data_IF_087724682723
#
_entry.id   IF_087724682723
#
_cell.length_a   1.000
_cell.length_b   1.000
_cell.length_c   1.000
_cell.angle_alpha   90.00
_cell.angle_beta   90.00
_cell.angle_gamma   90.00
#
_symmetry.space_group_name_H-M   'P 1'
#
loop_
_entity.id
_entity.type
_entity.pdbx_description
1 polymer ?
#
# COMPACT_ATOMS: atom_id res chain seq x y z
N UNK A 1 4.69 15.04 36.60
CA UNK A 1 3.44 15.78 36.96
C UNK A 1 3.54 15.02 38.60
N UNK A 2 3.28 15.92 39.53
CA UNK A 2 2.59 15.22 40.50
C UNK A 2 1.22 15.07 40.74
N UNK A 3 0.93 13.90 41.09
CA UNK A 3 -0.60 14.22 41.19
C UNK A 3 -1.51 14.82 42.38
N UNK A 4 -2.19 15.54 41.98
CA UNK A 4 -3.17 16.70 42.49
C UNK A 4 -4.41 16.27 42.79
N UNK A 5 -5.11 14.82 42.03
CA UNK A 5 -6.25 14.43 42.09
C UNK A 5 -6.84 14.33 43.67
N UNK A 6 -6.48 14.29 44.50
CA UNK A 6 -6.56 14.24 45.73
C UNK A 6 -6.85 15.42 46.70
N UNK A 7 -5.83 16.46 46.02
CA UNK A 7 -5.97 18.09 46.74
C UNK A 7 -7.14 18.41 45.86
N UNK A 8 -7.73 18.36 44.93
CA UNK A 8 -8.85 18.92 44.03
C UNK A 8 -9.95 18.80 44.81
N UNK A 9 -9.93 17.36 44.73
CA UNK A 9 -11.61 16.54 45.81
C UNK A 9 -11.27 16.93 46.93
N UNK A 10 -10.56 17.23 47.96
CA UNK A 10 -10.91 18.13 48.86
C UNK A 10 -11.33 19.23 49.19
N UNK A 11 -10.84 20.12 48.02
CA UNK A 11 -11.18 21.51 47.79
C UNK A 11 -13.26 21.48 47.42
N UNK A 12 -13.14 20.53 46.75
CA UNK A 12 -15.15 20.65 46.20
C UNK A 12 -15.89 20.19 47.12
N UNK A 13 -16.38 20.09 48.42
CA UNK A 13 -16.89 19.88 49.26
C UNK A 13 -17.58 21.36 49.82
N UNK A 14 -17.37 22.12 49.17
CA UNK A 14 -18.06 23.42 48.93
C UNK A 14 -18.58 24.66 47.91
N UNK A 15 -20.09 24.35 47.64
CA UNK A 15 -21.11 24.66 46.34
C UNK A 15 -20.90 23.48 45.39
N UNK A 16 -21.26 22.54 45.65
CA UNK A 16 -22.29 21.46 44.63
C UNK A 16 -23.47 22.99 44.31
N UNK A 17 -23.21 23.40 43.09
CA UNK A 17 -24.02 23.76 42.22
C UNK A 17 -23.82 22.61 41.47
N UNK A 18 -24.91 21.71 41.79
CA UNK A 18 -24.77 20.40 40.11
C UNK A 18 -24.66 21.09 38.67
N UNK A 19 -24.35 21.71 38.18
CA UNK A 19 -23.60 21.47 36.86
C UNK A 19 -24.20 20.29 36.20
N UNK A 20 -25.05 19.93 35.89
CA UNK A 20 -25.61 18.83 34.93
C UNK A 20 -24.72 18.71 33.81
N UNK A 21 -23.43 18.41 33.82
CA UNK A 21 -22.88 18.01 32.39
C UNK A 21 -23.51 17.09 31.51
N UNK A 22 -24.44 17.66 30.93
CA UNK A 22 -25.36 16.83 30.32
C UNK A 22 -24.31 15.54 29.38
N UNK A 23 -23.83 14.61 29.94
CA UNK A 23 -23.02 13.67 29.32
C UNK A 23 -23.88 12.49 28.39
N UNK A 24 -24.51 13.28 27.61
CA UNK A 24 -25.66 13.05 26.49
C UNK A 24 -24.51 12.62 25.56
N UNK A 25 -23.49 11.39 26.01
CA UNK A 25 -22.37 11.17 25.26
C UNK A 25 -22.30 9.48 24.87
N UNK A 26 -23.88 8.78 24.25
CA UNK A 26 -23.67 7.73 23.54
C UNK A 26 -23.60 7.19 21.67
N UNK A 27 -23.41 8.89 21.70
CA UNK A 27 -23.63 8.68 19.96
C UNK A 27 -22.85 9.69 19.86
N UNK A 28 -21.79 10.45 20.39
CA UNK A 28 -20.95 11.87 20.01
C UNK A 28 -19.80 11.34 18.75
N UNK A 29 -20.36 11.65 17.51
CA UNK A 29 -19.47 11.11 15.95
C UNK A 29 -19.27 9.56 15.97
N UNK A 30 -20.34 8.98 16.92
CA UNK A 30 -20.37 7.20 16.39
C UNK A 30 -20.29 6.58 15.14
N UNK A 31 -20.75 7.43 14.03
CA UNK A 31 -20.33 6.27 12.86
C UNK A 31 -19.34 7.46 12.44
N UNK A 32 -18.53 8.59 12.68
CA UNK A 32 -17.67 8.82 12.12
C UNK A 32 -16.35 8.05 12.46
N UNK A 33 -15.98 7.76 13.69
CA UNK A 33 -15.50 7.18 14.57
C UNK A 33 -15.53 5.29 14.16
N UNK A 34 -16.75 4.96 13.82
CA UNK A 34 -16.74 3.68 13.07
C UNK A 34 -16.31 3.68 11.65
N UNK A 35 -16.03 5.09 10.70
CA UNK A 35 -15.61 4.98 9.94
C UNK A 35 -14.27 5.32 9.57
N UNK A 36 -13.74 5.71 10.71
CA UNK A 36 -12.10 6.24 11.05
C UNK A 36 -11.32 4.69 11.39
N UNK A 37 -11.95 3.38 12.38
CA UNK A 37 -12.02 2.71 12.39
C UNK A 37 -11.89 1.41 11.74
N UNK A 38 -12.63 1.30 10.54
CA UNK A 38 -12.51 0.62 9.43
C UNK A 38 -11.47 1.19 8.31
N UNK A 39 -11.24 2.69 8.01
CA UNK A 39 -9.94 3.27 7.52
C UNK A 39 -8.58 2.63 8.01
N UNK A 40 -8.65 2.60 9.41
CA UNK A 40 -7.73 2.16 10.15
C UNK A 40 -7.33 0.38 10.15
N UNK A 41 -8.31 -0.43 10.39
CA UNK A 41 -8.65 -1.56 9.86
C UNK A 41 -7.96 -1.89 8.89
N UNK A 42 -8.34 -1.34 7.36
CA UNK A 42 -8.42 -1.28 6.17
C UNK A 42 -6.62 -1.32 6.08
N UNK A 43 -5.63 0.02 6.60
CA UNK A 43 -4.39 0.44 6.50
C UNK A 43 -3.55 -0.43 7.09
N UNK A 44 -4.13 -1.14 8.12
CA UNK A 44 -3.14 -1.95 9.17
C UNK A 44 -3.23 -3.71 8.47
N UNK A 45 -4.30 -3.60 8.06
CA UNK A 45 -4.41 -4.93 7.22
C UNK A 45 -3.51 -5.16 5.84
N UNK A 46 -3.31 -4.04 5.02
CA UNK A 46 -2.51 -3.34 3.70
C UNK A 46 -0.63 -3.94 4.39
N UNK A 47 -0.34 -2.90 5.40
CA UNK A 47 0.75 -2.92 6.18
C UNK A 47 1.05 -4.40 6.42
N UNK A 48 0.17 -5.44 7.18
CA UNK A 48 0.55 -6.93 7.16
C UNK A 48 0.89 -7.33 6.06
N UNK A 49 -0.21 -7.19 4.79
CA UNK A 49 -0.51 -7.96 3.81
C UNK A 49 0.91 -7.77 2.82
N UNK A 50 1.28 -6.15 2.63
CA UNK A 50 2.65 -5.85 2.27
C UNK A 50 4.11 -6.63 2.93
N UNK A 51 4.27 -6.80 4.41
CA UNK A 51 4.79 -8.05 4.62
C UNK A 51 5.06 -9.15 4.35
N UNK A 52 4.35 -9.90 3.76
CA UNK A 52 3.47 -11.07 3.48
C UNK A 52 4.08 -11.16 1.80
N UNK A 53 3.65 -10.59 1.00
CA UNK A 53 4.11 -10.21 -0.38
C UNK A 53 5.61 -10.27 -0.34
N UNK A 54 6.08 -9.53 0.64
CA UNK A 54 8.08 -9.48 0.56
C UNK A 54 8.33 -10.91 0.94
N UNK A 55 7.39 -11.09 2.05
CA UNK A 55 7.97 -13.25 1.60
C UNK A 55 7.93 -13.92 0.64
N UNK A 56 6.68 -13.56 -0.03
CA UNK A 56 6.43 -14.17 -1.46
C UNK A 56 7.47 -13.91 -2.73
N UNK A 57 7.43 -12.71 -2.48
CA UNK A 57 9.05 -12.22 -3.60
C UNK A 57 10.19 -12.86 -3.13
N UNK A 58 10.57 -12.99 -1.89
CA UNK A 58 11.60 -13.83 -1.51
C UNK A 58 11.51 -14.98 -2.09
N UNK A 59 11.13 -15.84 -2.05
CA UNK A 59 10.25 -17.34 -2.30
C UNK A 59 10.74 -17.56 -3.71
N UNK A 60 10.14 -16.89 -4.83
CA UNK A 60 10.23 -16.24 -5.90
C UNK A 60 11.60 -16.56 -6.20
N UNK A 61 12.27 -15.34 -5.81
CA UNK A 61 13.67 -14.99 -6.53
C UNK A 61 14.44 -16.32 -5.40
N UNK A 62 14.05 -17.01 -4.45
CA UNK A 62 14.78 -17.76 -4.46
C UNK A 62 14.73 -19.40 -5.02
N UNK A 63 14.11 -19.45 -6.10
CA UNK A 63 14.19 -20.65 -7.00
C UNK A 63 14.28 -20.50 -8.37
N UNK A 64 15.03 -21.25 -9.37
CA UNK A 64 14.36 -20.71 -10.97
C UNK A 64 13.44 -20.26 -11.35
N UNK A 65 12.25 -21.13 -10.63
CA UNK A 65 10.85 -21.09 -11.00
C UNK A 65 9.79 -21.32 -9.71
N UNK A 66 8.99 -20.61 -9.57
CA UNK A 66 8.09 -20.71 -8.62
C UNK A 66 7.22 -21.80 -8.96
N UNK A 67 6.47 -22.12 -7.96
CA UNK A 67 5.42 -22.83 -7.87
C UNK A 67 4.20 -22.38 -7.91
N UNK A 68 2.81 -23.02 -8.62
CA UNK A 68 2.06 -22.38 -9.10
C UNK A 68 1.03 -21.87 -7.69
N UNK A 69 1.35 -22.59 -6.81
CA UNK A 69 0.80 -21.95 -4.98
C UNK A 69 1.01 -20.79 -4.83
N UNK A 70 2.73 -20.67 -5.19
CA UNK A 70 3.37 -19.23 -4.37
C UNK A 70 2.67 -18.11 -5.47
N UNK A 71 2.60 -18.31 -6.73
CA UNK A 71 1.98 -17.40 -7.50
C UNK A 71 0.44 -17.30 -6.96
N UNK A 72 -0.60 -18.27 -7.20
CA UNK A 72 -1.38 -17.90 -6.31
C UNK A 72 -1.73 -17.25 -5.11
N UNK A 73 -1.04 -17.45 -4.18
CA UNK A 73 -1.11 -16.85 -2.74
C UNK A 73 -0.68 -15.10 -3.17
N UNK A 74 0.19 -15.06 -3.80
CA UNK A 74 0.79 -13.36 -4.41
C UNK A 74 -0.21 -13.12 -4.65
N UNK A 75 -1.06 -13.96 -5.63
CA UNK A 75 -2.42 -13.10 -6.74
C UNK A 75 -3.23 -12.57 -5.89
N UNK A 76 -2.95 -13.63 -4.65
CA UNK A 76 -4.72 -13.17 -3.80
C UNK A 76 -4.32 -12.38 -2.79
N UNK A 77 -2.90 -12.25 -2.54
CA UNK A 77 -2.93 -11.34 -1.32
C UNK A 77 -3.19 -9.53 -2.28
N UNK A 78 -2.34 -9.84 -3.59
CA UNK A 78 -2.67 -8.55 -4.46
C UNK A 78 -3.78 -7.61 -4.46
N UNK A 79 -4.62 -9.04 -4.74
CA UNK A 79 -5.88 -8.33 -4.86
C UNK A 79 -6.83 -7.82 -3.71
N UNK A 80 -6.45 -8.85 -2.84
CA UNK A 80 -6.34 -7.84 -1.02
C UNK A 80 -6.44 -6.71 -0.75
N UNK A 81 -4.62 -6.58 -0.80
CA UNK A 81 -4.31 -5.19 -0.86
C UNK A 81 -5.00 -3.97 -1.46
N UNK A 82 -5.48 -4.39 -2.91
CA UNK A 82 -6.28 -3.10 -4.03
C UNK A 82 -7.35 -3.06 -3.03
N UNK A 83 -8.05 -4.35 -2.78
CA UNK A 83 -9.19 -3.88 -2.44
C UNK A 83 -9.54 -2.99 -1.06
N UNK A 84 -8.97 -3.57 0.07
CA UNK A 84 -8.65 -2.52 1.24
C UNK A 84 -8.22 -1.19 0.75
N UNK A 85 -7.29 -0.81 0.06
CA UNK A 85 -6.55 0.68 -0.63
C UNK A 85 -7.72 0.96 -1.04
N UNK A 86 -8.20 0.38 -2.08
CA UNK A 86 -9.40 1.10 -2.05
C UNK A 86 -10.88 1.15 -1.45
N UNK A 87 -10.93 0.57 -0.43
CA UNK A 87 -11.86 0.89 0.60
C UNK A 87 -11.31 2.02 1.41
N UNK A 88 -10.34 2.21 1.67
CA UNK A 88 -8.98 3.34 2.73
C UNK A 88 -9.20 4.05 1.65
N UNK A 89 -9.61 4.62 0.74
CA UNK A 89 -9.56 5.77 -0.17
C UNK A 89 -11.07 5.89 -0.74
N UNK A 90 -11.80 5.49 -0.77
CA UNK A 90 -13.28 5.84 -0.83
C UNK A 90 -13.94 6.53 0.75
N UNK A 91 -13.36 5.61 1.33
CA UNK A 91 -13.78 6.79 2.79
C UNK A 91 -12.94 7.77 3.47
N UNK A 92 -11.58 8.16 2.87
CA UNK A 92 -11.03 8.99 3.16
C UNK A 92 -11.67 10.44 2.19
N UNK A 93 -11.65 10.04 0.93
CA UNK A 93 -12.66 10.97 0.08
C UNK A 93 -14.09 11.53 0.26
N UNK A 94 -14.37 10.20 0.88
CA UNK A 94 -15.79 10.88 1.69
C UNK A 94 -15.46 11.85 2.73
N UNK A 95 -14.98 11.70 3.22
CA UNK A 95 -14.72 12.25 5.00
C UNK A 95 -14.13 13.88 4.35
N UNK A 96 -13.42 14.05 3.31
CA UNK A 96 -12.90 15.17 2.50
C UNK A 96 -13.91 15.88 2.24
N UNK A 97 -14.48 15.49 1.61
CA UNK A 97 -16.05 15.85 1.25
C UNK A 97 -16.92 16.55 2.13
N UNK A 98 -16.95 16.58 3.03
CA UNK A 98 -17.68 16.49 4.19
C UNK A 98 -17.15 17.48 4.23
N UNK A 99 -15.62 17.45 5.18
CA UNK A 99 -15.10 18.73 5.69
C UNK A 99 -15.21 19.89 4.81
N UNK A 100 -15.34 19.63 3.22
CA UNK A 100 -14.95 21.09 2.64
C UNK A 100 -16.91 21.82 2.31
N UNK A 101 -17.87 21.13 2.74
CA UNK A 101 -19.37 21.07 2.65
C UNK A 101 -19.26 22.39 3.82
N UNK A 102 -18.84 21.71 5.16
CA UNK A 102 -19.02 22.57 6.05
C UNK A 102 -17.99 23.86 6.81
N UNK A 103 -17.42 24.36 5.63
CA UNK A 103 -16.36 25.18 5.46
C UNK A 103 -17.17 26.72 5.77
N UNK A 104 -18.03 26.60 5.46
CA UNK A 104 -19.12 27.83 5.89
C UNK A 104 -19.47 27.96 7.25
N UNK A 105 -19.46 26.70 8.08
CA UNK A 105 -20.11 26.99 9.60
C UNK A 105 -18.73 27.03 10.70
N UNK A 106 -18.73 27.95 11.79
CA UNK A 106 -17.68 28.00 12.90
C UNK A 106 -16.75 27.03 13.15
N UNK A 107 -15.79 26.89 12.94
CA UNK A 107 -14.89 26.44 13.92
C UNK A 107 -15.19 25.30 15.18
N UNK A 108 -15.73 24.15 14.82
CA UNK A 108 -16.25 23.43 15.55
C UNK A 108 -15.20 22.64 16.55
N UNK A 109 -15.59 22.09 17.21
CA UNK A 109 -14.56 20.82 18.26
C UNK A 109 -14.50 19.56 17.19
N UNK A 110 -16.06 19.42 16.86
CA UNK A 110 -16.41 18.33 15.69
C UNK A 110 -15.42 18.68 14.30
N UNK A 111 -14.94 19.22 13.88
CA UNK A 111 -14.66 19.66 12.37
C UNK A 111 -13.38 19.39 12.96
N UNK A 112 -12.46 20.75 13.96
CA UNK A 112 -11.20 20.00 14.28
C UNK A 112 -10.51 18.36 14.35
N UNK A 113 -11.61 17.50 15.10
CA UNK A 113 -11.51 16.22 15.12
C UNK A 113 -11.50 15.75 13.76
N UNK A 114 -12.46 15.74 13.24
CA UNK A 114 -12.48 15.23 11.75
C UNK A 114 -11.41 15.57 10.55
N UNK A 115 -10.98 16.71 10.91
CA UNK A 115 -9.54 17.04 10.28
C UNK A 115 -8.80 16.46 10.27
N UNK A 116 -8.61 16.42 12.08
CA UNK A 116 -7.37 15.60 12.51
C UNK A 116 -6.59 14.53 12.47
N UNK A 117 -8.45 14.05 12.42
CA UNK A 117 -8.42 12.57 11.55
C UNK A 117 -7.90 11.83 11.07
N UNK A 118 -8.79 12.86 9.71
CA UNK A 118 -8.09 12.40 8.42
C UNK A 118 -6.72 12.69 7.88
N UNK A 119 -6.30 14.20 8.65
CA UNK A 119 -4.97 14.11 7.66
C UNK A 119 -4.24 12.89 8.75
N UNK A 120 -4.33 12.25 9.56
CA UNK A 120 -3.58 11.12 10.07
C UNK A 120 -3.41 10.23 9.63
N UNK A 121 -4.84 9.98 9.19
CA UNK A 121 -5.18 8.38 8.35
C UNK A 121 -4.65 8.40 6.78
N UNK A 122 -4.71 9.71 5.93
CA UNK A 122 -4.26 9.92 4.71
C UNK A 122 -2.81 9.77 4.63
N UNK A 123 -1.88 10.02 5.80
CA UNK A 123 -0.44 10.05 5.64
C UNK A 123 -0.23 8.73 6.03
N UNK A 124 -1.00 7.86 7.08
CA UNK A 124 -0.52 6.27 7.12
C UNK A 124 -0.59 5.65 5.92
N UNK A 125 -1.90 5.89 5.40
CA UNK A 125 -1.86 5.33 4.22
C UNK A 125 -1.49 5.67 3.25
N UNK A 126 -0.73 6.93 2.98
CA UNK A 126 0.18 7.33 1.86
C UNK A 126 1.55 6.36 2.44
N UNK A 127 1.73 6.42 3.94
CA UNK A 127 3.04 5.31 4.13
C UNK A 127 3.30 3.86 3.74
N UNK A 128 2.16 3.21 4.09
CA UNK A 128 2.11 2.41 3.79
C UNK A 128 1.96 1.84 2.45
N UNK A 129 1.18 2.29 1.48
CA UNK A 129 1.25 2.13 -0.16
C UNK A 129 2.83 2.41 -0.65
N UNK A 130 3.39 3.76 -0.13
CA UNK A 130 5.07 3.85 -0.34
C UNK A 130 5.80 2.65 -0.17
N UNK A 131 5.97 2.35 0.91
CA UNK A 131 6.29 1.13 1.02
C UNK A 131 5.56 -0.61 0.25
N UNK A 132 4.37 -0.41 -0.30
CA UNK A 132 3.91 -1.27 -1.19
C UNK A 132 4.64 -1.11 -2.60
N UNK A 133 4.97 -0.19 -2.86
CA UNK A 133 5.45 0.57 -4.33
C UNK A 133 6.80 -0.58 -4.10
N UNK A 134 7.71 0.60 -2.97
CA UNK A 134 9.09 -0.04 -2.82
C UNK A 134 9.60 -1.54 -3.03
N UNK A 135 8.64 -2.14 -2.08
CA UNK A 135 8.31 -3.75 -2.72
C UNK A 135 8.64 -4.38 -3.69
N UNK A 136 7.56 -3.53 -4.78
CA UNK A 136 7.32 -3.92 -6.46
C UNK A 136 8.55 -3.69 -6.81
N UNK A 137 9.15 -2.41 -6.60
CA UNK A 137 9.97 -1.92 -7.03
C UNK A 137 11.50 -2.86 -7.08
N UNK A 138 11.52 -3.01 -6.01
CA UNK A 138 12.75 -4.17 -5.25
C UNK A 138 12.62 -5.10 -6.17
N UNK A 139 11.30 -6.06 -6.29
CA UNK A 139 11.16 -7.24 -6.91
C UNK A 139 11.50 -7.37 -8.08
N UNK A 140 10.90 -6.14 -8.85
CA UNK A 140 11.39 -5.96 -10.45
C UNK A 140 12.60 -5.91 -11.20
N UNK A 141 13.46 -5.17 -10.40
CA UNK A 141 14.94 -4.99 -10.06
C UNK A 141 15.44 -6.13 -10.01
N UNK A 142 15.00 -6.98 -9.00
CA UNK A 142 15.63 -8.22 -8.54
C UNK A 142 15.61 -9.13 -9.76
N UNK A 143 14.22 -9.04 -10.53
CA UNK A 143 13.48 -10.17 -11.25
C UNK A 143 14.26 -9.87 -12.38
N UNK A 144 14.35 -8.46 -12.85
CA UNK A 144 15.26 -8.08 -14.33
C UNK A 144 16.80 -8.14 -14.12
N UNK A 145 17.35 -8.29 -13.02
CA UNK A 145 18.98 -9.03 -12.48
C UNK A 145 18.78 -10.30 -13.37
N UNK A 146 18.30 -11.12 -12.72
CA UNK A 146 17.97 -12.36 -12.82
C UNK A 146 17.82 -12.71 -14.43
N UNK A 147 16.85 -12.23 -14.98
CA UNK A 147 16.99 -12.16 -16.55
C UNK A 147 18.51 -11.75 -17.34
N UNK A 148 18.52 -11.11 -17.17
CA UNK A 148 20.15 -10.45 -17.57
C UNK A 148 21.27 -11.42 -17.08
N UNK A 149 21.18 -12.04 -16.03
CA UNK A 149 22.24 -13.60 -15.78
C UNK A 149 21.72 -14.83 -16.60
N UNK A 150 20.80 -14.57 -16.29
CA UNK A 150 20.37 -16.23 -17.46
C UNK A 150 20.51 -15.60 -18.98
N UNK A 151 20.51 -14.44 -19.42
CA UNK A 151 21.06 -14.26 -21.03
C UNK A 151 22.21 -14.56 -21.00
N UNK A 152 23.34 -13.43 -19.87
CA UNK A 152 24.44 -13.82 -19.71
C UNK A 152 24.96 -15.56 -19.86
N UNK A 153 24.28 -16.49 -19.32
CA UNK A 153 24.63 -17.84 -19.54
C UNK A 153 24.46 -18.59 -20.91
N UNK A 154 23.73 -18.05 -21.83
CA UNK A 154 23.00 -18.75 -22.71
C UNK A 154 24.01 -17.73 -23.69
N UNK A 155 25.18 -17.18 -23.44
CA UNK A 155 26.07 -16.36 -24.28
C UNK A 155 25.55 -15.25 -24.85
N UNK A 156 24.46 -14.30 -24.42
CA UNK A 156 23.96 -13.45 -25.02
C UNK A 156 24.42 -12.41 -24.11
N UNK A 157 25.44 -11.62 -23.96
CA UNK A 157 25.55 -10.36 -23.48
C UNK A 157 24.69 -9.12 -23.48
N UNK A 158 24.20 -8.40 -22.43
CA UNK A 158 22.90 -7.62 -22.55
C UNK A 158 23.06 -6.31 -21.79
N UNK A 159 22.79 -5.16 -22.51
CA UNK A 159 23.28 -3.91 -21.49
C UNK A 159 21.94 -4.03 -20.75
N UNK A 160 22.12 -3.03 -19.82
CA UNK A 160 20.90 -2.63 -18.64
C UNK A 160 19.41 -2.03 -19.59
N UNK A 161 19.90 -1.14 -20.77
CA UNK A 161 19.09 -0.38 -21.98
C UNK A 161 18.17 -1.52 -22.79
N UNK A 162 19.11 -2.22 -23.02
CA UNK A 162 18.77 -3.65 -24.01
C UNK A 162 17.64 -4.54 -23.45
N UNK A 163 18.11 -4.46 -22.51
CA UNK A 163 17.14 -5.52 -21.08
C UNK A 163 15.82 -4.87 -20.92
N UNK A 164 15.79 -3.40 -20.99
CA UNK A 164 14.91 -2.54 -20.50
C UNK A 164 13.88 -2.51 -22.04
N UNK A 165 14.35 -2.10 -23.01
CA UNK A 165 13.93 -1.99 -24.67
C UNK A 165 13.10 -3.74 -24.87
N UNK A 166 13.84 -4.47 -24.41
CA UNK A 166 13.35 -6.05 -24.15
C UNK A 166 12.33 -6.06 -23.37
N UNK A 167 11.97 -5.70 -22.38
CA UNK A 167 11.25 -6.50 -20.90
C UNK A 167 9.81 -4.94 -21.59
N UNK A 168 10.21 -3.84 -22.59
CA UNK A 168 9.29 -3.05 -22.39
C UNK A 168 8.16 -3.47 -24.13
N UNK A 169 9.16 -4.33 -24.83
CA UNK A 169 8.63 -4.46 -25.98
C UNK A 169 7.64 -5.71 -25.53
N UNK A 170 7.19 -6.48 -24.37
CA UNK A 170 6.14 -7.64 -24.51
C UNK A 170 6.34 -8.41 -24.63
N UNK A 171 7.48 -9.02 -25.79
CA UNK A 171 7.56 -10.01 -27.00
C UNK A 171 8.64 -10.91 -26.22
N UNK A 172 7.86 -12.11 -25.49
CA UNK A 172 8.96 -13.34 -24.59
C UNK A 172 9.54 -14.24 -25.42
N UNK A 173 9.54 -14.03 -26.98
CA UNK A 173 10.35 -15.11 -28.08
C UNK A 173 11.62 -13.76 -28.44
N UNK A 174 11.83 -12.13 -28.16
CA UNK A 174 12.79 -11.73 -28.14
C UNK A 174 14.33 -12.19 -27.21
N UNK A 175 13.60 -12.67 -25.97
CA UNK A 175 14.55 -13.50 -25.19
C UNK A 175 15.06 -14.65 -25.84
N UNK A 176 14.30 -15.60 -27.02
CA UNK A 176 14.67 -16.26 -27.46
C UNK A 176 15.45 -16.46 -28.88
N UNK A 177 15.44 -15.33 -29.03
CA UNK A 177 16.27 -14.68 -30.54
C UNK A 177 17.86 -15.17 -30.56
N UNK A 178 17.96 -15.79 -30.93
CA UNK A 178 20.08 -15.95 -31.32
C UNK A 178 20.22 -17.13 -30.29
N UNK A 179 19.27 -17.64 -29.66
CA UNK A 179 20.11 -18.44 -28.48
C UNK A 179 20.14 -19.83 -29.05
N UNK A 180 21.75 -20.96 -28.94
CA UNK A 180 21.59 -22.12 -29.83
C UNK A 180 20.89 -23.00 -28.74
N UNK A 181 20.46 -24.16 -29.23
CA UNK A 181 19.29 -24.89 -28.24
C UNK A 181 20.38 -26.11 -27.85
N UNK A 182 20.69 -25.72 -26.78
CA UNK A 182 21.03 -26.53 -25.78
C UNK A 182 20.11 -26.53 -24.55
N UNK A 183 20.80 -27.90 -23.64
CA UNK A 183 19.96 -28.12 -22.45
C UNK A 183 20.14 -27.29 -21.36
N UNK A 184 21.01 -26.70 -21.71
CA UNK A 184 21.44 -25.33 -20.35
C UNK A 184 20.36 -24.09 -21.24
N UNK A 185 20.74 -24.27 -22.14
CA UNK A 185 20.00 -23.38 -22.76
C UNK A 185 18.21 -22.82 -22.75
N UNK A 186 17.65 -24.29 -22.38
CA UNK A 186 16.29 -24.44 -22.40
C UNK A 186 15.98 -24.26 -20.63
N UNK A 187 16.81 -24.23 -19.83
CA UNK A 187 16.41 -24.08 -18.57
C UNK A 187 16.59 -22.26 -18.27
N UNK A 188 17.42 -22.30 -19.26
CA UNK A 188 17.96 -20.89 -18.51
C UNK A 188 16.50 -19.80 -19.76
N UNK A 189 16.16 -20.26 -20.46
CA UNK A 189 14.92 -19.99 -20.92
C UNK A 189 13.97 -19.87 -19.98
N UNK A 190 13.42 -20.93 -19.80
CA UNK A 190 12.26 -21.31 -18.92
C UNK A 190 12.57 -20.53 -17.66
N UNK A 191 13.30 -20.03 -17.17
CA UNK A 191 13.62 -18.61 -16.20
C UNK A 191 13.35 -17.62 -16.66
N UNK A 192 14.26 -17.12 -17.40
CA UNK A 192 13.38 -16.10 -18.37
C UNK A 192 11.81 -15.65 -18.40
N UNK A 193 11.12 -16.30 -19.16
CA UNK A 193 10.25 -16.66 -19.34
C UNK A 193 8.95 -16.45 -18.22
N UNK A 194 9.87 -17.03 -16.85
CA UNK A 194 9.03 -17.44 -15.44
C UNK A 194 8.78 -16.03 -15.33
N UNK A 195 10.43 -15.57 -14.97
CA UNK A 195 10.64 -13.73 -14.34
C UNK A 195 10.14 -12.81 -14.87
N UNK A 196 10.01 -12.80 -16.48
CA UNK A 196 9.11 -11.69 -17.70
C UNK A 196 7.91 -11.89 -16.85
N UNK A 197 7.28 -13.14 -16.99
CA UNK A 197 5.65 -13.33 -16.34
C UNK A 197 5.51 -12.43 -15.21
N UNK A 198 6.48 -12.37 -14.80
CA UNK A 198 6.09 -11.86 -12.64
C UNK A 198 6.25 -10.34 -13.13
N UNK A 199 7.34 -9.93 -13.80
CA UNK A 199 7.34 -8.80 -14.26
C UNK A 199 6.20 -7.83 -14.86
N UNK A 200 5.38 -8.54 -15.72
CA UNK A 200 4.32 -8.47 -16.49
C UNK A 200 3.26 -7.56 -15.66
N UNK A 201 3.00 -9.24 -14.32
CA UNK A 201 1.84 -9.15 -13.50
C UNK A 201 1.94 -7.93 -12.22
N UNK A 202 3.39 -7.93 -12.42
CA UNK A 202 3.56 -6.85 -11.20
C UNK A 202 3.61 -5.11 -11.70
N UNK A 203 3.83 -4.98 -13.55
CA UNK A 203 3.78 -3.92 -13.81
C UNK A 203 2.21 -3.98 -13.79
N UNK A 204 0.97 -4.50 -14.13
CA UNK A 204 -0.15 -4.13 -13.69
C UNK A 204 -0.72 -3.66 -12.31
N UNK A 205 0.02 -4.31 -11.58
CA UNK A 205 -0.38 -3.93 -10.12
C UNK A 205 0.52 -2.34 -10.02
N UNK A 206 1.47 -2.08 -10.36
CA UNK A 206 2.33 -0.86 -10.28
C UNK A 206 1.23 0.53 -10.71
N UNK A 207 0.47 0.35 -11.69
CA UNK A 207 -0.38 0.96 -12.90
C UNK A 207 -1.26 1.38 -11.87
N UNK A 208 -2.20 0.31 -11.83
CA UNK A 208 -2.92 0.21 -10.53
C UNK A 208 -2.85 1.43 -9.18
N UNK A 209 -1.86 1.18 -8.56
CA UNK A 209 -1.44 1.89 -7.69
C UNK A 209 -1.61 3.40 -7.98
N UNK A 210 -0.22 3.43 -9.14
CA UNK A 210 -0.34 4.93 -10.19
C UNK A 210 -1.40 5.97 -9.75
N UNK A 211 -2.49 5.06 -10.30
CA UNK A 211 -3.79 5.68 -10.28
C UNK A 211 -4.40 6.26 -8.71
N UNK A 212 -3.74 5.48 -7.65
CA UNK A 212 -4.68 5.75 -6.64
C UNK A 212 -3.65 6.72 -6.08
N UNK A 213 -2.49 6.91 -6.19
CA UNK A 213 -1.57 7.84 -6.09
C UNK A 213 -1.38 9.12 -6.50
N UNK A 214 -2.12 9.15 -7.60
CA UNK A 214 -2.43 10.55 -8.29
C UNK A 214 -3.41 11.38 -7.34
N UNK A 215 -4.87 10.15 -7.08
CA UNK A 215 -5.21 10.86 -6.59
C UNK A 215 -5.00 11.16 -4.57
N UNK A 216 -4.19 10.12 -4.13
CA UNK A 216 -3.95 11.16 -2.69
C UNK A 216 -2.80 12.09 -2.62
N UNK A 217 -2.26 12.26 -3.66
CA UNK A 217 -1.20 13.57 -3.68
C UNK A 217 -1.95 14.37 -3.48
N UNK A 218 -2.82 14.79 -4.66
CA UNK A 218 -4.08 15.61 -4.66
C UNK A 218 -4.73 15.91 -2.96
N UNK A 219 -4.87 15.05 -1.82
CA UNK A 219 -5.78 14.77 -0.76
C UNK A 219 -4.66 15.86 -0.38
N UNK A 220 -3.19 15.07 0.05
CA UNK A 220 -2.13 15.27 1.01
C UNK A 220 -1.87 17.10 0.88
N UNK A 221 -1.82 17.72 -0.94
CA UNK A 221 -0.87 18.92 -1.00
C UNK A 221 -2.52 19.81 -0.40
N UNK A 222 -3.75 19.59 -0.41
CA UNK A 222 -4.67 20.14 -0.17
C UNK A 222 -5.11 20.71 1.36
N UNK A 223 -3.93 20.20 2.17
CA UNK A 223 -4.41 19.88 3.68
C UNK A 223 -2.82 20.87 4.24
N UNK A 224 -1.63 20.86 3.14
CA UNK A 224 -0.63 22.51 3.37
C UNK A 224 -0.83 23.52 3.57
#
# INVERSE_FOLDING_TARGET
MKDRLEQLKATCDQDDDEVEIAVDNAAFMDEFFSQIEDIRGSIDKIDENVAEVKKLYSVILSAPTSDQKTQDDLEAITNDIKKMANNARNKLKTIERNLESEQQERVSADMRIRKSQHAVLSRKFVEVMTKYNEAQVDFRERSKGRIQRQLEITGKATTDEELEEMLESGNAAVFTAGIVDSGISKQALSEIEARHKDIVRLESSIKELHDMFVDIAMLVESQG
#
